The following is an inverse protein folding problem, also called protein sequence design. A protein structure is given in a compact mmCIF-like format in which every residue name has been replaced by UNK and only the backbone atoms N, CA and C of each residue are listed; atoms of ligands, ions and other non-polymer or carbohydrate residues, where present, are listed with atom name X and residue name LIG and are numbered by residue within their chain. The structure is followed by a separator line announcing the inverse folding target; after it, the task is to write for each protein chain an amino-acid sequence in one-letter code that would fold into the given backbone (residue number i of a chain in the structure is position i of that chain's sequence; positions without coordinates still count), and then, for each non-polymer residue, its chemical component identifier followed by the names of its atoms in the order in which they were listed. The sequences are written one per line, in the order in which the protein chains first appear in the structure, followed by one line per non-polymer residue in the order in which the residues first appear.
data_IF_450671885285
#
_entry.id   IF_450671885285
#
_cell.length_a   1.000
_cell.length_b   1.000
_cell.length_c   1.000
_cell.angle_alpha   90.00
_cell.angle_beta   90.00
_cell.angle_gamma   90.00
#
_symmetry.space_group_name_H-M   'P 1'
#
loop_
_entity.id
_entity.type
_entity.pdbx_description
1 polymer ?
#
# COMPACT_ATOMS: atom_id res chain seq x y z
N UNK A 1 8.20 -5.12 -11.46
CA UNK A 1 8.05 -5.05 -10.53
C UNK A 1 6.49 -4.63 -9.79
N UNK A 2 5.69 -5.55 -9.24
CA UNK A 2 4.28 -5.74 -8.92
C UNK A 2 4.06 -5.54 -7.17
N UNK A 3 3.91 -4.08 -7.22
CA UNK A 3 3.74 -4.08 -5.42
C UNK A 3 1.95 -4.06 -5.67
N UNK A 4 1.32 -4.53 -4.37
CA UNK A 4 0.35 -4.73 -4.30
C UNK A 4 0.01 -3.95 -2.41
N UNK A 5 -0.99 -3.29 -2.37
CA UNK A 5 -1.20 -2.46 -1.20
C UNK A 5 -2.70 -2.88 -0.69
N UNK A 6 -2.57 -3.49 0.32
CA UNK A 6 -4.07 -4.50 0.80
C UNK A 6 -4.38 -3.91 2.01
N UNK A 7 -5.65 -3.38 2.39
CA UNK A 7 -6.08 -2.74 3.28
C UNK A 7 -6.96 -3.79 4.74
N UNK A 8 -6.06 -3.86 5.91
CA UNK A 8 -6.32 -4.66 6.61
C UNK A 8 -7.49 -3.80 8.00
N UNK A 9 -8.36 -4.31 8.18
CA UNK A 9 -9.31 -3.82 9.18
C UNK A 9 -10.79 -4.49 8.60
N UNK A 10 -12.08 -4.20 9.04
CA UNK A 10 -13.47 -3.98 9.07
C UNK A 10 -13.78 -2.29 8.13
N UNK A 11 -14.39 -2.63 6.76
CA UNK A 11 -14.73 -1.28 6.80
C UNK A 11 -15.32 -0.52 7.75
N UNK A 12 -14.96 0.45 8.30
CA UNK A 12 -15.48 1.46 9.09
C UNK A 12 -16.04 2.72 8.22
N UNK A 13 -17.02 2.81 8.52
CA UNK A 13 -17.30 4.49 7.67
C UNK A 13 -16.38 5.52 7.39
N UNK A 14 -16.46 5.63 6.23
CA UNK A 14 -15.60 7.16 5.78
C UNK A 14 -15.22 8.02 6.87
N UNK A 15 -13.90 7.94 6.94
CA UNK A 15 -13.40 9.43 8.11
C UNK A 15 -12.65 8.46 9.48
N UNK A 16 -12.33 6.86 9.29
CA UNK A 16 -11.97 5.90 9.97
C UNK A 16 -10.15 6.50 9.65
N UNK A 17 -9.16 7.39 10.56
CA UNK A 17 -8.14 7.42 10.72
C UNK A 17 -7.10 6.30 11.20
N UNK A 18 -7.46 5.55 11.06
CA UNK A 18 -7.38 4.26 11.39
C UNK A 18 -7.19 3.04 10.58
N UNK A 19 -7.07 3.07 9.69
CA UNK A 19 -7.31 2.25 8.10
C UNK A 19 -5.43 1.88 8.43
N UNK A 20 -5.07 0.20 8.74
CA UNK A 20 -4.12 -0.17 8.28
C UNK A 20 -4.05 -0.94 7.01
N UNK A 21 -2.21 -0.82 6.27
CA UNK A 21 -2.02 -1.24 4.87
C UNK A 21 -0.99 -2.52 5.42
N UNK A 22 -1.07 -3.25 4.51
CA UNK A 22 -0.39 -4.33 4.40
C UNK A 22 0.45 -4.29 3.11
N UNK A 23 1.79 -4.75 2.45
CA UNK A 23 2.48 -4.63 1.51
C UNK A 23 3.17 -5.83 0.86
N UNK A 24 2.53 -6.10 -0.06
CA UNK A 24 3.57 -7.43 -0.66
C UNK A 24 4.06 -7.08 -2.14
N UNK A 25 5.19 -7.47 -2.78
CA UNK A 25 6.27 -7.46 -3.60
C UNK A 25 6.26 -8.60 -4.56
N UNK A 26 5.70 -8.63 -5.86
CA UNK A 26 5.70 -10.37 -6.85
C UNK A 26 7.31 -10.56 -6.68
N UNK A 27 8.38 -10.00 -6.59
CA UNK A 27 9.65 -9.90 -6.32
C UNK A 27 9.80 -10.84 -4.96
N UNK A 28 9.13 -10.99 -4.03
CA UNK A 28 9.50 -11.12 -2.55
C UNK A 28 8.70 -12.14 -1.87
N UNK A 29 8.39 -13.24 -2.96
CA UNK A 29 7.25 -14.08 -2.37
C UNK A 29 6.85 -14.66 -1.07
N UNK A 30 5.90 -14.24 -0.75
CA UNK A 30 5.60 -14.99 0.82
C UNK A 30 6.02 -13.46 1.63
N UNK A 31 6.72 -12.77 1.36
CA UNK A 31 7.05 -11.64 2.23
C UNK A 31 5.62 -10.76 2.22
N UNK A 32 4.68 -10.72 3.80
CA UNK A 32 4.09 -9.40 3.81
C UNK A 32 4.42 -8.63 4.90
N UNK A 33 4.56 -7.00 4.30
CA UNK A 33 5.21 -5.54 5.06
C UNK A 33 3.61 -5.46 5.86
N UNK A 34 3.85 -4.62 6.80
CA UNK A 34 2.79 -3.60 7.97
C UNK A 34 2.40 -5.12 8.62
N UNK A 35 1.47 -4.82 9.42
CA UNK A 35 0.25 -3.54 9.33
C UNK A 35 0.65 -2.02 9.53
N UNK A 36 0.92 -1.08 8.61
CA UNK A 36 0.99 -0.18 8.87
C UNK A 36 -0.28 0.64 9.00
N UNK A 37 0.06 2.52 9.21
CA UNK A 37 -0.65 3.47 9.18
C UNK A 37 -0.86 3.81 7.66
N UNK A 38 -1.53 4.96 7.11
CA UNK A 38 -1.32 5.41 5.92
C UNK A 38 0.17 6.14 5.53
N UNK A 39 0.57 7.08 6.46
CA UNK A 39 1.66 7.88 6.49
C UNK A 39 2.95 6.72 6.46
N UNK A 40 3.26 5.57 7.32
CA UNK A 40 3.88 4.78 7.46
C UNK A 40 4.37 4.11 5.96
N UNK A 41 3.10 3.53 5.72
CA UNK A 41 2.74 2.87 3.79
C UNK A 41 3.53 3.83 2.85
N UNK A 42 2.94 5.20 2.80
CA UNK A 42 3.16 6.03 1.65
C UNK A 42 4.62 6.77 2.13
N UNK A 43 5.26 6.47 3.07
CA UNK A 43 6.56 6.61 3.31
C UNK A 43 7.65 5.25 2.57
N UNK A 44 7.02 3.73 3.57
CA UNK A 44 7.83 2.69 2.60
C UNK A 44 8.00 2.86 1.36
N UNK A 45 6.41 3.10 0.61
CA UNK A 45 6.51 3.01 -0.66
C UNK A 45 7.25 4.07 -1.34
N UNK A 46 7.53 4.86 -1.36
CA UNK A 46 8.61 6.28 -1.71
C UNK A 46 10.39 5.49 -1.54
N UNK A 47 10.14 4.27 -0.96
CA UNK A 47 12.15 3.84 -0.35
C UNK A 47 11.63 2.53 -1.25
N UNK A 48 10.96 1.79 -0.96
CA UNK A 48 10.71 0.40 -1.07
C UNK A 48 10.47 0.16 -2.61
N UNK A 49 9.35 0.73 -3.00
CA UNK A 49 8.88 0.46 -4.69
C UNK A 49 9.09 1.45 -5.42
N UNK A 50 9.85 3.00 -4.62
CA UNK A 50 10.53 3.83 -5.64
C UNK A 50 9.45 4.67 -6.13
N UNK A 51 8.50 5.11 -5.67
CA UNK A 51 7.21 5.22 -5.77
C UNK A 51 7.63 6.51 -5.60
N UNK A 52 6.94 7.72 -6.72
CA UNK A 52 6.73 9.30 -6.33
C UNK A 52 5.67 9.18 -5.29
N UNK A 53 5.86 10.39 -4.35
CA UNK A 53 4.45 10.61 -2.91
C UNK A 53 3.14 10.08 -3.35
N UNK A 54 2.88 10.88 -5.01
CA UNK A 54 1.60 11.38 -5.51
C UNK A 54 1.16 9.68 -5.95
N UNK A 55 1.76 8.98 -6.64
CA UNK A 55 1.96 7.65 -6.77
C UNK A 55 1.71 6.63 -5.80
N UNK A 56 2.58 6.81 -4.45
CA UNK A 56 2.54 5.85 -3.21
C UNK A 56 0.67 6.09 -2.67
N UNK A 57 0.23 7.69 -2.63
CA UNK A 57 -0.74 8.22 -2.10
C UNK A 57 -2.20 7.33 -2.85
N UNK A 58 -1.90 7.78 -4.09
CA UNK A 58 -2.81 6.89 -5.24
C UNK A 58 -3.36 5.83 -4.72
N UNK A 59 -2.27 5.18 -5.19
CA UNK A 59 -2.10 3.57 -4.80
C UNK A 59 -2.97 3.09 -3.73
N UNK A 60 -2.43 3.50 -1.90
CA UNK A 60 -2.67 3.77 -0.83
C UNK A 60 -4.66 3.64 -0.91
N UNK A 61 -4.71 5.11 -1.48
CA UNK A 61 -6.39 5.67 -1.56
C UNK A 61 -6.94 4.41 -2.75
N UNK A 62 -6.58 3.99 -3.82
CA UNK A 62 -7.42 3.19 -4.45
C UNK A 62 -7.59 1.68 -3.43
N UNK A 63 -6.53 1.19 -2.88
CA UNK A 63 -6.25 0.01 -1.78
C UNK A 63 -7.62 0.41 -0.51
N UNK A 64 -7.68 1.73 -0.28
CA UNK A 64 -8.99 2.43 0.81
C UNK A 64 -10.03 1.62 0.20
N UNK A 65 -10.37 2.12 -1.16
CA UNK A 65 -11.64 2.34 -1.97
C UNK A 65 -11.62 0.54 -2.47
N UNK A 66 -11.48 -0.73 -2.68
CA UNK A 66 -11.17 -1.84 -3.38
C UNK A 66 -10.56 -2.37 -2.44
N UNK A 67 -10.28 -2.27 -0.89
CA UNK A 67 -9.67 -3.21 0.07
C UNK A 67 -8.15 -3.62 -0.94
N UNK A 68 -8.21 -3.55 -1.94
CA UNK A 68 -6.93 -3.97 -2.77
C UNK A 68 -6.39 -3.11 -4.17
N UNK A 69 -4.74 -2.54 -4.12
CA UNK A 69 -5.04 -1.90 -5.37
C UNK A 69 -3.01 -2.43 -5.31
N UNK A 70 -3.63 -2.90 -7.13
CA UNK A 70 -1.67 -3.31 -7.11
C UNK A 70 -1.56 -2.39 -8.07
N UNK A 71 0.01 -2.30 -8.27
CA UNK A 71 1.10 -0.89 -9.43
C UNK A 71 2.26 -2.07 -9.81
N UNK A 72 2.30 -1.83 -11.27
CA UNK A 72 3.67 -2.31 -11.83
C UNK A 72 4.61 -0.91 -11.34
N UNK A 73 5.77 -1.46 -11.30
CA UNK A 73 6.75 -0.44 -10.65
C UNK A 73 7.79 -0.72 -11.04
N UNK A 74 9.31 0.01 -11.36
CA UNK A 74 10.44 0.16 -11.92
C UNK A 74 11.08 -0.85 -11.29
N UNK A 75 12.02 -1.87 -12.12
CA UNK A 75 13.06 -2.87 -11.37
C UNK A 75 13.93 -1.87 -11.17
N UNK A 76 14.18 -1.43 -9.84
CA UNK A 76 15.94 -1.25 -9.56
C UNK A 76 17.00 -2.33 -10.03
#
# INVERSE_FOLDING_TARGET
MIVTVTRKGKKKPAGALDARYTVTFDALPGKTYGPWSYRETRDDLTVSALLEPVEARALILDAFTDDSASREVPRA
#
